data_IF_060341258868
#
_entry.id   IF_060341258868
#
_cell.length_a   1.000
_cell.length_b   1.000
_cell.length_c   1.000
_cell.angle_alpha   90.00
_cell.angle_beta   90.00
_cell.angle_gamma   90.00
#
_symmetry.space_group_name_H-M   'P 1'
#
loop_
_entity.id
_entity.type
_entity.pdbx_description
1 polymer ?
#
# COMPACT_ATOMS: atom_id res chain seq x y z
N UNK A 1 0.90 11.07 4.96
CA UNK A 1 1.39 10.56 4.33
C UNK A 1 0.85 11.34 2.57
N UNK A 2 -0.43 11.22 2.55
CA UNK A 2 -0.64 11.65 1.13
C UNK A 2 0.02 12.81 0.68
N UNK A 3 -0.29 14.21 1.68
CA UNK A 3 0.37 14.91 1.10
C UNK A 3 1.91 15.22 1.00
N UNK A 4 2.83 13.78 1.79
CA UNK A 4 3.75 14.18 1.67
C UNK A 4 5.04 13.50 0.40
N UNK A 5 4.09 12.26 0.27
CA UNK A 5 4.00 11.47 -0.92
C UNK A 5 4.04 12.70 -2.57
N UNK A 6 2.86 13.05 -2.38
CA UNK A 6 2.38 14.30 -3.38
C UNK A 6 3.47 15.16 -3.29
N UNK A 7 4.09 15.65 -2.45
CA UNK A 7 5.03 16.58 -2.36
C UNK A 7 6.29 16.21 -3.22
N UNK A 8 7.07 14.92 -2.51
CA UNK A 8 8.07 14.52 -3.17
C UNK A 8 7.54 14.15 -4.55
N UNK A 9 6.75 13.36 -5.17
CA UNK A 9 6.42 13.27 -7.04
C UNK A 9 6.55 14.74 -7.31
N UNK A 10 6.31 15.63 -6.89
CA UNK A 10 5.70 16.82 -7.15
C UNK A 10 7.35 17.80 -7.49
N UNK A 11 8.57 17.39 -6.43
CA UNK A 11 9.31 17.87 -6.20
C UNK A 11 10.48 16.91 -7.02
N UNK A 12 9.55 16.11 -8.07
CA UNK A 12 10.64 15.15 -8.76
C UNK A 12 11.64 14.01 -8.22
N UNK A 13 11.56 13.70 -7.09
CA UNK A 13 12.19 12.85 -6.32
C UNK A 13 12.11 12.02 -7.22
N UNK A 14 13.20 10.94 -7.66
CA UNK A 14 13.34 9.97 -8.60
C UNK A 14 12.94 8.39 -8.10
N UNK A 15 13.67 8.19 -7.16
CA UNK A 15 13.14 6.92 -6.29
C UNK A 15 12.73 7.45 -4.76
N UNK A 16 11.44 6.83 -4.80
CA UNK A 16 11.04 6.49 -3.60
C UNK A 16 10.48 5.29 -2.84
N UNK A 17 10.64 5.20 -1.37
CA UNK A 17 10.43 3.75 -1.28
C UNK A 17 9.37 4.01 0.07
N UNK A 18 8.16 3.18 -0.49
CA UNK A 18 7.36 3.23 0.94
C UNK A 18 7.39 1.38 1.40
N UNK A 19 8.03 1.69 2.90
CA UNK A 19 7.74 0.51 3.46
C UNK A 19 6.49 0.37 4.46
N UNK A 20 5.49 -0.93 4.06
CA UNK A 20 4.25 -0.91 4.51
C UNK A 20 4.05 -2.41 4.33
N UNK A 21 3.34 -3.27 5.22
CA UNK A 21 2.82 -4.50 4.99
C UNK A 21 1.38 -4.35 4.58
N UNK A 22 0.70 -3.22 4.40
CA UNK A 22 -0.25 -3.19 3.70
C UNK A 22 -0.85 -2.87 2.19
N UNK A 23 0.38 -3.80 1.53
CA UNK A 23 0.36 -3.52 -0.17
C UNK A 23 -0.79 -2.88 -0.90
N UNK A 24 -2.15 -3.28 -0.32
CA UNK A 24 -3.38 -2.95 -0.96
C UNK A 24 -3.37 -1.59 -0.90
N UNK A 25 -3.31 -1.29 0.46
CA UNK A 25 -3.97 0.26 1.01
C UNK A 25 -3.20 1.16 0.20
N UNK A 26 -1.45 1.14 -0.13
CA UNK A 26 -0.83 2.01 0.13
C UNK A 26 -0.91 2.00 -1.85
N UNK A 27 -1.02 0.53 -2.61
CA UNK A 27 -1.26 1.19 -4.30
C UNK A 27 -2.54 1.83 -4.57
N UNK A 28 -3.83 1.80 -3.37
CA UNK A 28 -5.07 2.92 -3.57
C UNK A 28 -4.46 3.94 -3.05
N UNK A 29 -3.59 4.33 -2.21
CA UNK A 29 -3.40 5.57 -1.80
C UNK A 29 -2.52 6.20 -2.64
N UNK A 30 -1.33 5.63 -3.45
CA UNK A 30 -0.21 6.26 -4.51
C UNK A 30 -1.42 6.53 -5.97
N UNK A 31 -2.12 5.35 -6.01
CA UNK A 31 -3.34 5.77 -7.33
C UNK A 31 -3.98 6.72 -7.34
N UNK A 32 -4.37 7.45 -6.16
CA UNK A 32 -4.95 8.52 -5.73
C UNK A 32 -4.73 9.89 -6.01
N UNK A 33 -2.77 9.61 -5.64
CA UNK A 33 -2.05 10.74 -5.62
C UNK A 33 -1.74 10.81 -7.05
N UNK A 34 -1.76 9.93 -7.86
CA UNK A 34 -1.29 9.90 -9.30
C UNK A 34 -2.54 10.37 -10.04
N UNK A 35 -3.64 10.27 -9.71
CA UNK A 35 -5.13 10.91 -10.09
C UNK A 35 -5.19 12.41 -9.96
N UNK A 36 -5.07 12.92 -8.66
CA UNK A 36 -4.60 14.28 -8.38
C UNK A 36 -3.93 15.28 -9.43
N UNK A 37 -2.54 14.28 -9.38
CA UNK A 37 -1.30 14.86 -10.17
C UNK A 37 -0.93 14.46 -12.14
N UNK A 38 -2.66 14.01 -12.73
CA UNK A 38 -2.36 13.51 -13.81
C UNK A 38 -1.44 12.82 -14.31
N UNK A 39 -0.59 12.03 -13.38
CA UNK A 39 -0.22 10.92 -13.77
C UNK A 39 -0.49 9.30 -13.94
N UNK A 40 -0.24 8.80 -15.12
CA UNK A 40 -0.31 7.30 -14.83
C UNK A 40 0.21 6.36 -14.06
N UNK A 41 -0.29 5.47 -13.47
CA UNK A 41 0.50 4.34 -12.95
C UNK A 41 0.67 3.65 -13.67
N UNK A 42 1.76 2.74 -12.90
CA UNK A 42 2.37 1.51 -13.59
C UNK A 42 2.60 0.54 -12.52
N UNK A 43 2.20 -0.48 -12.45
CA UNK A 43 2.85 -1.95 -11.65
C UNK A 43 3.38 -2.51 -11.59
N UNK A 44 4.43 -3.24 -11.28
CA UNK A 44 5.19 -4.48 -11.62
C UNK A 44 5.13 -5.34 -9.98
N UNK A 45 5.62 -6.35 -10.97
CA UNK A 45 6.05 -7.22 -9.51
C UNK A 45 6.67 -8.50 -10.42
N UNK A 46 7.71 -9.05 -10.09
CA UNK A 46 8.53 -10.17 -10.11
C UNK A 46 7.90 -11.64 -11.13
N UNK A 47 6.48 -11.66 -10.64
CA UNK A 47 5.56 -12.26 -11.10
C UNK A 47 5.03 -12.47 -11.99
N UNK A 48 4.37 -10.97 -12.06
CA UNK A 48 3.41 -10.13 -12.78
C UNK A 48 4.00 -10.09 -13.87
N UNK A 49 5.58 -9.40 -13.77
CA UNK A 49 5.70 -8.24 -14.89
C UNK A 49 4.97 -6.82 -14.78
N UNK A 50 5.32 -6.41 -15.82
CA UNK A 50 4.52 -4.86 -16.53
C UNK A 50 2.53 -5.21 -15.93
N UNK A 51 1.74 -3.80 -15.50
CA UNK A 51 0.39 -3.84 -15.58
C UNK A 51 0.09 -2.60 -15.76
N UNK A 52 -1.25 -2.30 -16.24
CA UNK A 52 -2.18 -0.67 -15.99
C UNK A 52 -2.77 -1.15 -15.25
N UNK A 53 -3.48 -0.33 -14.23
CA UNK A 53 -4.18 -0.72 -13.15
C UNK A 53 -5.52 -0.22 -14.01
N UNK A 54 -5.42 0.62 -14.79
CA UNK A 54 -6.37 1.74 -15.61
C UNK A 54 -7.03 0.80 -16.75
N UNK A 55 -5.55 -0.28 -16.98
CA UNK A 55 -5.98 -1.32 -18.69
C UNK A 55 -5.60 -2.91 -17.98
N UNK A 56 -6.39 -3.09 -16.85
CA UNK A 56 -6.12 -4.34 -16.43
C UNK A 56 -5.61 -5.83 -17.43
N UNK A 57 -6.58 -5.79 -18.58
CA UNK A 57 -6.54 -6.65 -20.00
C UNK A 57 -5.16 -6.82 -20.03
N UNK A 58 -4.42 -5.68 -19.93
CA UNK A 58 -2.66 -5.61 -20.59
C UNK A 58 -1.77 -5.31 -19.59
N UNK A 59 -1.40 -7.19 -18.87
CA UNK A 59 -0.15 -7.44 -18.59
C UNK A 59 0.86 -8.05 -19.68
N UNK A 60 2.15 -6.96 -19.22
CA UNK A 60 3.18 -7.31 -20.40
C UNK A 60 4.01 -8.16 -19.20
N UNK A 61 3.83 -9.54 -19.22
CA UNK A 61 4.63 -10.89 -18.08
C UNK A 61 6.29 -10.69 -19.09
N UNK A 62 6.44 -10.02 -20.02
CA UNK A 62 7.79 -9.67 -20.94
C UNK A 62 8.56 -9.38 -19.95
N UNK A 63 8.15 -8.36 -19.26
CA UNK A 63 9.28 -7.60 -18.20
C UNK A 63 9.29 -7.93 -16.93
N UNK A 64 8.94 -9.18 -16.89
CA UNK A 64 9.54 -9.35 -15.51
C UNK A 64 11.08 -10.08 -15.15
N UNK A 65 11.75 -9.78 -15.60
CA UNK A 65 12.89 -9.28 -15.96
C UNK A 65 13.29 -8.12 -15.61
N UNK A 66 13.91 -7.85 -14.14
CA UNK A 66 14.32 -6.80 -13.42
C UNK A 66 14.46 -5.35 -14.02
N UNK A 67 15.93 -6.08 -14.95
CA UNK A 67 16.65 -4.65 -16.14
C UNK A 67 15.71 -4.67 -17.25
N UNK A 68 15.41 -5.66 -17.54
CA UNK A 68 14.60 -5.29 -18.99
C UNK A 68 13.54 -4.32 -18.53
N UNK A 69 12.71 -4.51 -16.91
CA UNK A 69 11.92 -3.34 -16.12
C UNK A 69 12.53 -2.07 -16.18
N UNK A 70 13.61 -2.27 -16.02
CA UNK A 70 14.52 -0.99 -15.38
C UNK A 70 14.81 -0.02 -17.04
N UNK A 71 14.81 -0.85 -17.42
CA UNK A 71 15.18 0.14 -19.17
C UNK A 71 13.50 0.33 -19.81
N UNK A 72 12.20 -0.23 -19.49
CA UNK A 72 11.28 0.38 -20.00
C UNK A 72 10.81 1.55 -19.32
N UNK A 73 11.48 1.86 -17.79
CA UNK A 73 10.93 3.19 -17.26
C UNK A 73 12.18 4.21 -18.11
N UNK A 74 13.16 4.35 -18.68
CA UNK A 74 13.82 4.65 -19.13
C UNK A 74 13.45 4.98 -20.35
N UNK A 75 12.63 4.37 -21.00
CA UNK A 75 12.43 4.07 -22.73
C UNK A 75 11.13 4.80 -22.60
N UNK A 76 9.99 4.99 -21.49
CA UNK A 76 9.19 5.50 -21.46
C UNK A 76 9.06 7.04 -21.83
N UNK A 77 8.46 7.75 -22.56
CA UNK A 77 8.64 9.11 -22.83
C UNK A 77 7.33 9.69 -22.16
N UNK A 78 6.29 9.17 -21.56
CA UNK A 78 5.47 10.02 -20.62
C UNK A 78 5.52 10.00 -19.05
N UNK A 79 5.08 11.13 -18.73
CA UNK A 79 5.27 11.22 -17.95
C UNK A 79 4.42 9.95 -16.57
N UNK A 80 5.02 9.30 -15.99
CA UNK A 80 4.18 8.25 -14.90
C UNK A 80 5.05 7.73 -13.83
N UNK A 81 4.19 6.68 -12.92
CA UNK A 81 4.75 6.72 -11.66
C UNK A 81 4.40 5.21 -11.70
N UNK A 82 5.88 4.75 -11.17
CA UNK A 82 6.08 3.13 -11.37
C UNK A 82 6.33 2.51 -9.84
N UNK A 83 5.35 1.32 -9.71
CA UNK A 83 5.10 1.07 -8.39
C UNK A 83 6.07 -0.57 -8.69
N UNK A 84 7.00 -0.72 -7.67
CA UNK A 84 7.98 -2.16 -8.00
C UNK A 84 7.98 -2.75 -5.96
N UNK A 85 6.74 -3.28 -6.66
CA UNK A 85 6.66 -4.22 -5.55
C UNK A 85 7.73 -5.58 -5.16
N UNK A 86 7.89 -5.57 -4.08
CA UNK A 86 8.82 -6.25 -3.05
C UNK A 86 9.69 -6.24 -4.00
N UNK A 87 10.25 -5.27 -4.62
CA UNK A 87 11.71 -5.02 -5.15
C UNK A 87 13.31 -5.59 -4.41
N UNK A 88 12.82 -5.52 -3.19
CA UNK A 88 14.28 -5.72 -2.00
C UNK A 88 14.84 -6.97 -2.03
N UNK A 89 14.47 -8.23 -2.72
CA UNK A 89 15.14 -9.45 -3.03
C UNK A 89 16.26 -9.22 -4.30
N UNK A 90 15.35 -8.70 -4.82
CA UNK A 90 16.46 -8.14 -6.83
C UNK A 90 17.70 -7.08 -6.46
N UNK A 91 17.43 -6.22 -5.31
CA UNK A 91 18.55 -5.28 -5.14
C UNK A 91 20.02 -6.27 -4.72
N UNK A 92 19.95 -7.80 -4.59
CA UNK A 92 20.75 -8.44 -4.16
C UNK A 92 22.00 -8.25 -5.31
N UNK A 93 21.30 -8.12 -6.47
CA UNK A 93 22.37 -8.26 -7.79
C UNK A 93 22.65 -6.92 -8.06
N UNK A 94 24.19 -6.95 -8.51
CA UNK A 94 24.86 -5.72 -8.29
C UNK A 94 24.32 -4.86 -10.33
N UNK A 95 23.67 -5.70 -10.88
CA UNK A 95 24.04 -4.86 -11.96
C UNK A 95 22.24 -4.41 -12.33
N UNK A 96 21.28 -4.93 -11.33
CA UNK A 96 20.24 -4.39 -11.11
C UNK A 96 20.43 -3.17 -10.01
N UNK A 97 21.30 -2.88 -9.26
CA UNK A 97 21.67 -1.59 -8.00
C UNK A 97 22.02 -0.90 -8.97
N UNK A 98 23.10 -1.22 -9.93
CA UNK A 98 23.69 0.00 -10.75
C UNK A 98 23.09 0.37 -11.83
N UNK A 99 22.06 -0.31 -12.18
CA UNK A 99 20.77 -0.07 -13.02
C UNK A 99 19.94 0.86 -12.76
N UNK A 100 19.52 0.63 -11.58
CA UNK A 100 18.32 1.40 -10.52
C UNK A 100 19.34 2.71 -10.60
N UNK A 101 20.16 2.33 -10.21
CA UNK A 101 20.78 4.38 -9.79
C UNK A 101 20.84 4.84 -10.85
N UNK A 102 21.23 4.26 -12.04
CA UNK A 102 21.01 5.07 -13.38
C UNK A 102 19.77 5.70 -13.85
N UNK A 103 18.93 4.74 -13.12
CA UNK A 103 17.29 5.21 -13.73
C UNK A 103 17.18 6.36 -12.75
N UNK A 104 17.75 6.61 -11.20
CA UNK A 104 17.57 7.33 -10.76
C UNK A 104 18.01 8.73 -11.30
N UNK A 105 19.07 9.06 -11.94
CA UNK A 105 19.61 9.69 -12.63
C UNK A 105 19.30 10.49 -13.68
N UNK A 106 18.72 9.65 -14.40
CA UNK A 106 18.26 9.74 -15.65
C UNK A 106 16.32 10.24 -15.22
N UNK A 107 15.49 10.09 -14.18
CA UNK A 107 14.42 10.71 -13.70
C UNK A 107 14.45 11.95 -13.00
N UNK A 108 15.43 12.53 -12.24
CA UNK A 108 15.83 13.71 -12.20
C UNK A 108 15.36 14.63 -13.03
N UNK A 109 15.58 14.94 -14.08
CA UNK A 109 15.36 15.67 -14.99
C UNK A 109 13.73 15.30 -16.02
N UNK A 110 13.39 14.34 -15.58
CA UNK A 110 12.29 13.77 -15.99
C UNK A 110 10.62 13.91 -15.58
N UNK A 111 9.55 13.40 -15.52
CA UNK A 111 8.36 13.48 -14.87
C UNK A 111 8.11 12.24 -14.37
N UNK A 112 8.83 11.53 -14.16
CA UNK A 112 8.57 9.92 -14.03
C UNK A 112 8.76 9.71 -12.10
N UNK A 113 8.31 8.86 -12.01
CA UNK A 113 8.70 8.79 -10.47
C UNK A 113 8.84 7.20 -9.87
N UNK A 114 9.74 6.50 -9.50
CA UNK A 114 9.67 5.01 -9.20
C UNK A 114 9.77 4.76 -7.89
N UNK A 115 8.62 4.18 -7.41
CA UNK A 115 7.96 3.52 -5.93
C UNK A 115 8.52 2.64 -5.95
N UNK A 116 8.96 2.11 -4.80
CA UNK A 116 9.66 0.38 -3.95
C UNK A 116 8.42 0.60 -3.52
N UNK A 117 7.25 -0.56 -3.18
CA UNK A 117 6.79 -0.85 -1.99
C UNK A 117 6.95 -1.99 -1.54
N UNK A 118 6.77 -2.16 -0.63
CA UNK A 118 7.14 -3.58 0.26
C UNK A 118 7.17 -3.67 1.88
N UNK A 119 7.18 -4.50 2.55
CA UNK A 119 7.54 -4.38 3.82
C UNK A 119 8.78 -3.99 4.35
N UNK A 120 9.37 -4.96 3.82
CA UNK A 120 10.99 -4.62 4.26
C UNK A 120 12.33 -3.76 3.47
N UNK A 121 12.66 -3.02 4.39
CA UNK A 121 13.64 -1.94 3.99
C UNK A 121 14.97 -2.28 3.83
N UNK A 122 15.71 -2.46 2.70
CA UNK A 122 16.92 -3.13 2.57
C UNK A 122 17.56 -2.02 1.18
N UNK A 123 18.28 -1.23 1.78
CA UNK A 123 18.35 -0.19 0.64
C UNK A 123 20.26 -0.57 0.44
N UNK A 124 20.87 -0.95 -0.70
CA UNK A 124 22.17 -0.92 -0.75
C UNK A 124 23.14 0.15 -0.78
N UNK A 125 24.04 0.55 -0.42
CA UNK A 125 24.75 1.82 0.34
C UNK A 125 25.11 2.22 -1.22
N UNK A 126 25.33 2.01 -3.02
CA UNK A 126 25.09 2.55 -3.87
C UNK A 126 23.66 3.64 -3.86
N UNK A 127 22.73 3.27 -3.06
CA UNK A 127 21.31 3.72 -3.31
C UNK A 127 20.70 4.92 -2.35
N UNK A 128 21.97 4.77 -1.35
CA UNK A 128 21.08 5.64 0.00
C UNK A 128 21.07 7.02 -0.12
N UNK A 129 21.51 7.22 -1.36
CA UNK A 129 21.40 9.09 -1.89
C UNK A 129 20.44 9.39 -2.51
N UNK A 130 19.81 8.09 -3.31
CA UNK A 130 19.22 8.36 -4.49
C UNK A 130 17.38 7.68 -3.80
N UNK A 131 17.41 7.29 -3.03
CA UNK A 131 16.13 6.90 -2.45
C UNK A 131 15.46 7.63 -1.25
N UNK A 132 14.68 8.16 -1.11
CA UNK A 132 14.09 8.29 -0.15
C UNK A 132 12.82 8.12 0.29
N UNK A 133 12.90 7.39 1.87
CA UNK A 133 11.73 6.83 2.73
C UNK A 133 10.30 7.85 2.62
N UNK A 134 9.50 7.05 2.27
CA UNK A 134 8.25 7.40 3.01
C UNK A 134 7.67 6.69 4.06
N UNK A 135 7.39 7.96 4.86
CA UNK A 135 6.68 7.08 6.23
C UNK A 135 5.40 6.45 5.40
N UNK A 136 4.18 5.29 6.17
CA UNK A 136 3.43 4.86 5.76
C UNK A 136 2.37 4.67 7.26
N UNK A 137 1.73 5.81 7.57
CA UNK A 137 1.07 5.78 8.67
C UNK A 137 -0.12 4.86 8.73
N UNK A 138 0.17 4.25 9.95
CA UNK A 138 -1.43 3.22 9.96
C UNK A 138 -2.54 3.95 9.49
N UNK A 139 -3.63 3.21 9.33
CA UNK A 139 -5.14 3.65 9.22
C UNK A 139 -5.65 4.43 9.87
N UNK A 140 -5.90 5.52 9.54
CA UNK A 140 -6.70 7.04 10.17
C UNK A 140 -7.85 6.41 10.82
N UNK A 141 -8.68 7.01 12.05
CA UNK A 141 -10.07 6.68 12.05
C UNK A 141 -11.04 6.78 11.26
N UNK A 142 -11.09 7.85 10.40
CA UNK A 142 -11.77 8.14 8.87
C UNK A 142 -11.62 6.45 8.55
N UNK A 143 -10.69 6.08 7.89
CA UNK A 143 -10.44 4.77 7.65
C UNK A 143 -10.84 3.15 7.97
N UNK A 144 -10.84 3.24 9.49
CA UNK A 144 -11.24 2.66 10.26
C UNK A 144 -12.63 2.39 10.04
N UNK A 145 -13.16 3.68 10.48
CA UNK A 145 -15.16 4.10 10.36
C UNK A 145 -15.54 3.11 8.78
N UNK A 146 -14.61 3.73 7.85
CA UNK A 146 -14.89 3.00 6.62
C UNK A 146 -14.59 1.54 6.42
N UNK A 147 -13.70 0.98 7.11
CA UNK A 147 -13.66 -0.60 7.39
C UNK A 147 -14.67 -1.20 7.95
N UNK A 148 -15.20 -0.94 9.09
CA UNK A 148 -16.71 -0.50 9.68
C UNK A 148 -17.53 -0.59 9.30
N UNK A 149 -18.00 -0.09 8.22
CA UNK A 149 -19.20 -0.12 7.57
C UNK A 149 -19.21 -0.87 6.49
N UNK A 150 -17.97 -1.10 5.88
CA UNK A 150 -17.80 -1.93 4.77
C UNK A 150 -18.28 -3.85 5.89
N UNK A 151 -17.74 -4.11 6.52
CA UNK A 151 -17.99 -5.40 7.46
C UNK A 151 -19.28 -5.22 8.03
N UNK A 152 -20.10 -4.01 8.32
CA UNK A 152 -21.73 -4.08 8.87
C UNK A 152 -22.61 -4.25 7.28
N UNK A 153 -21.50 -3.36 5.93
CA UNK A 153 -22.31 -3.73 4.92
C UNK A 153 -22.73 -5.37 4.03
N UNK A 154 -21.19 -5.90 4.31
CA UNK A 154 -21.42 -7.22 3.93
C UNK A 154 -21.91 -8.27 5.18
N UNK A 155 -21.97 -8.35 6.25
CA UNK A 155 -22.73 -8.66 7.33
C UNK A 155 -24.50 -8.86 6.78
N UNK A 156 -24.69 -7.67 6.60
CA UNK A 156 -26.45 -7.23 6.00
C UNK A 156 -26.70 -8.38 4.88
N UNK A 157 -25.75 -8.92 4.13
CA UNK A 157 -26.16 -9.38 3.08
C UNK A 157 -25.54 -11.11 3.43
N UNK A 158 -25.06 -11.21 4.55
CA UNK A 158 -24.61 -13.03 4.77
C UNK A 158 -26.01 -12.73 6.70
N UNK A 159 -26.73 -13.52 5.83
CA UNK A 159 -27.53 -13.77 6.67
C UNK A 159 -27.51 -14.13 8.20
N UNK A 160 -26.28 -14.32 8.78
CA UNK A 160 -25.52 -14.64 9.78
C UNK A 160 -25.17 -13.68 11.14
N UNK A 161 -25.08 -12.37 10.66
CA UNK A 161 -24.07 -11.36 11.72
C UNK A 161 -25.44 -10.29 11.99
N UNK A 162 -25.44 -10.24 13.09
CA UNK A 162 -26.42 -9.37 13.50
C UNK A 162 -25.34 -8.52 14.46
N UNK A 163 -25.37 -6.36 14.00
CA UNK A 163 -25.12 -5.78 14.52
C UNK A 163 -25.79 -5.06 15.70
N UNK A 164 -25.33 -4.98 16.54
CA UNK A 164 -25.70 -4.11 17.48
C UNK A 164 -24.74 -3.27 18.33
N UNK A 165 -24.71 -1.85 17.50
CA UNK A 165 -23.50 -1.14 17.98
C UNK A 165 -23.96 0.42 17.89
N UNK A 166 -24.79 1.20 18.97
CA UNK A 166 -24.85 2.27 18.61
C UNK A 166 -23.26 3.65 18.92
N UNK A 167 -23.72 4.29 18.49
CA UNK A 167 -22.44 5.25 18.25
C UNK A 167 -21.17 5.36 19.60
N UNK A 168 -21.67 5.58 20.81
CA UNK A 168 -20.76 5.35 21.81
C UNK A 168 -19.46 3.53 21.64
N UNK A 169 -20.86 2.78 21.04
CA UNK A 169 -19.97 1.29 20.71
C UNK A 169 -19.15 1.60 19.54
N UNK A 170 -19.51 1.96 18.73
CA UNK A 170 -18.55 2.27 17.09
C UNK A 170 -17.52 3.09 18.01
N UNK A 171 -17.46 4.40 17.92
CA UNK A 171 -15.99 5.27 18.76
C UNK A 171 -15.46 4.51 19.77
N UNK A 172 -16.14 3.05 20.32
CA UNK A 172 -15.13 2.45 21.80
C UNK A 172 -14.21 1.27 20.38
N UNK A 173 -14.95 1.12 19.42
CA UNK A 173 -14.48 -0.02 18.49
C UNK A 173 -13.39 0.56 17.57
N UNK A 174 -14.09 1.45 16.72
CA UNK A 174 -12.35 1.97 16.21
C UNK A 174 -11.08 2.74 16.83
N UNK A 175 -11.45 3.03 18.12
CA UNK A 175 -10.39 3.53 18.98
C UNK A 175 -9.58 1.77 19.47
N UNK A 176 -10.45 0.85 19.74
CA UNK A 176 -9.38 -0.53 20.22
C UNK A 176 -8.27 -0.97 18.65
N UNK A 177 -9.69 -0.53 17.55
CA UNK A 177 -8.96 -0.90 16.15
C UNK A 177 -7.52 0.11 15.93
N UNK A 178 -7.20 1.37 16.60
CA UNK A 178 -5.99 2.26 16.92
C UNK A 178 -4.90 1.79 17.04
N UNK A 179 -3.82 1.95 16.12
CA UNK A 179 -2.95 1.34 15.79
C UNK A 179 -2.74 -0.32 14.76
N UNK A 180 -3.53 -0.68 14.78
CA UNK A 180 -3.12 -2.00 13.90
C UNK A 180 -3.63 -1.10 12.57
N UNK A 181 -3.19 -2.35 11.64
CA UNK A 181 -3.14 -1.91 10.01
C UNK A 181 -4.44 -2.73 9.56
N UNK A 182 -5.10 -1.99 8.86
CA UNK A 182 -6.36 -2.67 8.08
C UNK A 182 -6.85 -3.56 8.11
N UNK A 183 -5.73 -4.91 8.08
CA UNK A 183 -5.91 -6.07 7.69
C UNK A 183 -5.88 -6.86 8.92
N UNK A 184 -4.78 -6.54 9.77
CA UNK A 184 -5.16 -7.08 11.59
C UNK A 184 -6.38 -6.23 12.00
N UNK A 185 -7.16 -5.24 12.12
CA UNK A 185 -8.62 -4.23 12.76
C UNK A 185 -9.57 -5.24 12.07
N UNK A 186 -9.53 -5.61 10.90
CA UNK A 186 -10.84 -6.37 10.27
C UNK A 186 -10.79 -7.97 10.77
N UNK A 187 -9.14 -8.47 11.21
CA UNK A 187 -9.38 -10.12 11.35
C UNK A 187 -9.72 -10.11 12.98
N UNK A 188 -9.34 -9.04 13.79
CA UNK A 188 -9.88 -9.28 14.65
C UNK A 188 -11.09 -8.87 15.37
N UNK A 189 -11.58 -7.81 14.07
CA UNK A 189 -13.65 -7.54 14.33
C UNK A 189 -14.10 -8.89 14.13
N UNK A 190 -13.91 -9.43 13.00
CA UNK A 190 -14.21 -10.56 12.63
C UNK A 190 -14.61 -12.15 13.29
N UNK A 191 -12.65 -12.14 14.41
CA UNK A 191 -12.84 -12.80 15.21
C UNK A 191 -13.55 -12.53 16.37
N UNK A 192 -13.74 -11.39 16.94
CA UNK A 192 -14.45 -11.35 17.76
C UNK A 192 -16.05 -11.07 17.92
N UNK A 193 -16.83 -10.82 16.68
CA UNK A 193 -17.79 -11.23 15.49
C UNK A 193 -18.04 -12.87 15.69
N UNK A 194 -17.63 -13.66 15.50
CA UNK A 194 -17.54 -15.44 15.82
C UNK A 194 -17.26 -16.02 17.27
N UNK A 195 -16.51 -15.22 18.05
CA UNK A 195 -16.72 -15.21 19.50
C UNK A 195 -18.01 -15.02 20.36
N UNK A 196 -18.59 -14.04 19.62
CA UNK A 196 -20.05 -13.59 20.00
C UNK A 196 -21.69 -13.88 19.02
N UNK A 197 -20.52 -15.34 18.93
CA UNK A 197 -22.18 -16.28 18.13
C UNK A 197 -23.02 -15.28 17.12
N UNK A 198 -22.22 -15.04 15.95
CA UNK A 198 -22.46 -13.76 15.32
C UNK A 198 -22.97 -12.11 15.56
N UNK A 199 -22.95 -12.43 16.81
CA UNK A 199 -22.82 -10.64 17.07
C UNK A 199 -21.90 -9.50 17.24
N UNK A 200 -22.06 -8.29 16.79
CA UNK A 200 -21.05 -7.12 16.63
C UNK A 200 -21.81 -6.06 18.06
N UNK A 201 -21.27 -6.48 19.03
CA UNK A 201 -21.79 -5.81 20.38
C UNK A 201 -20.59 -5.12 21.49
N UNK A 202 -20.68 -4.42 22.71
CA UNK A 202 -20.02 -4.53 23.56
C UNK A 202 -19.53 -5.63 24.05
N UNK A 203 -19.44 -6.29 23.91
CA UNK A 203 -18.56 -7.56 24.08
C UNK A 203 -17.34 -8.08 23.32
N UNK A 204 -18.22 -7.85 21.97
CA UNK A 204 -16.53 -7.81 20.47
C UNK A 204 -16.18 -6.83 20.65
N UNK A 205 -16.41 -5.24 21.25
CA UNK A 205 -15.27 -4.77 21.40
C UNK A 205 -14.75 -4.64 22.63
N UNK A 206 -15.10 -5.01 23.61
CA UNK A 206 -13.76 -5.83 24.79
C UNK A 206 -12.68 -7.18 24.29
N UNK A 207 -12.97 -8.18 23.38
CA UNK A 207 -12.80 -9.27 22.80
C UNK A 207 -11.36 -8.55 21.85
N UNK A 208 -11.82 -6.99 20.70
CA UNK A 208 -10.90 -6.28 20.16
C UNK A 208 -9.71 -5.87 20.63
N UNK A 209 -9.93 -5.38 21.91
CA UNK A 209 -9.45 -4.55 22.71
C UNK A 209 -8.27 -5.53 23.60
N UNK A 210 -8.72 -6.96 24.10
CA UNK A 210 -7.66 -7.90 24.75
C UNK A 210 -6.81 -8.51 23.19
N UNK A 211 -7.11 -8.84 22.07
CA UNK A 211 -6.43 -8.99 20.95
C UNK A 211 -5.38 -7.82 20.52
N UNK A 212 -5.42 -6.67 20.82
CA UNK A 212 -4.55 -5.91 20.12
C UNK A 212 -3.16 -6.10 21.46
N UNK A 213 -3.33 -6.86 22.51
CA UNK A 213 -2.30 -6.33 23.40
C UNK A 213 -1.37 -7.98 23.15
N UNK A 214 -1.63 -8.88 22.36
CA UNK A 214 -1.53 -9.84 22.01
C UNK A 214 -0.79 -10.08 20.71
N UNK A 215 -0.90 -8.96 19.64
CA UNK A 215 -0.38 -8.83 18.45
C UNK A 215 0.90 -7.57 18.91
#
# INVERSE_FOLDING_TARGET
MNTELETYIRARYPLLWVVTPEEERALSMIENVAINLRRRVLHWSITGGESNPALPSHQDRSRRDPITMLNAILDEADPAIWVLRDFHPVLKDVNVVRRLREVAFALQKSKKTVILLGPVLRIPEELEKEITVVDFSLPSAEELEKLLVQIESAARQNDGIQVDLNRRGRDRLIRACQGLTVTEASNAIAKAVIEADGRLDEEAVAAVTAEKQQI
#
